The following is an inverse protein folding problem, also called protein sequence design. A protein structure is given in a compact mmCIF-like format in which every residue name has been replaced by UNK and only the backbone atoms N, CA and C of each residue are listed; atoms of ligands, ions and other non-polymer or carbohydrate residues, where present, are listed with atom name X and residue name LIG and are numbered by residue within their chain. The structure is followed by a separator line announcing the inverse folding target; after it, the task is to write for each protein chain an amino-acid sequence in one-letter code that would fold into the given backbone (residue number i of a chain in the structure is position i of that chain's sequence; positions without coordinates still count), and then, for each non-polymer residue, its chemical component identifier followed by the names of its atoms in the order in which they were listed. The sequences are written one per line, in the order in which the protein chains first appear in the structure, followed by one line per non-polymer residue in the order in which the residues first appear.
data_IF_547433756218
#
_entry.id   IF_547433756218
#
_cell.length_a   1.000
_cell.length_b   1.000
_cell.length_c   1.000
_cell.angle_alpha   90.00
_cell.angle_beta   90.00
_cell.angle_gamma   90.00
#
_symmetry.space_group_name_H-M   'P 1'
#
loop_
_entity.id
_entity.type
_entity.pdbx_description
1 polymer ?
#
# COMPACT_ATOMS: atom_id res chain seq x y z
N UNK A 1 -20.14 -13.52 -9.57
CA UNK A 1 -19.62 -12.77 -9.01
C UNK A 1 -18.25 -13.69 -8.03
N UNK A 2 -17.36 -13.83 -8.31
CA UNK A 2 -16.13 -14.29 -7.53
C UNK A 2 -15.31 -13.50 -6.26
N UNK A 3 -15.58 -14.00 -4.96
CA UNK A 3 -14.70 -13.00 -4.17
C UNK A 3 -13.40 -14.06 -3.40
N UNK A 4 -11.96 -13.38 -3.91
CA UNK A 4 -10.85 -14.27 -3.41
C UNK A 4 -10.68 -13.02 -2.47
N UNK A 5 -9.90 -14.30 -1.54
CA UNK A 5 -9.60 -13.74 0.27
C UNK A 5 -8.08 -12.68 -0.93
N UNK A 6 -7.98 -11.50 -0.36
CA UNK A 6 -6.45 -10.81 -1.08
C UNK A 6 -5.46 -11.65 -0.71
N UNK A 7 -4.33 -11.84 -1.37
CA UNK A 7 -3.37 -12.34 -0.99
C UNK A 7 -2.22 -11.61 -0.25
N UNK A 8 -2.36 -10.55 -0.40
CA UNK A 8 -1.26 -9.11 -0.28
C UNK A 8 -1.30 -9.09 1.31
N UNK A 9 -2.70 -8.68 1.96
CA UNK A 9 -3.11 -8.45 3.11
C UNK A 9 -3.77 -9.51 3.70
N UNK A 10 -3.47 -11.04 2.98
CA UNK A 10 -4.08 -11.99 3.71
C UNK A 10 -5.72 -11.61 4.23
N UNK A 11 -6.34 -11.36 3.56
CA UNK A 11 -7.55 -10.87 4.12
C UNK A 11 -7.98 -10.12 5.18
N UNK A 12 -6.70 -9.30 5.78
CA UNK A 12 -6.77 -7.94 6.98
C UNK A 12 -7.51 -6.71 6.50
N UNK A 13 -7.40 -6.53 4.94
CA UNK A 13 -7.28 -5.13 4.52
C UNK A 13 -6.57 -3.92 4.83
N UNK A 14 -5.61 -4.52 5.42
CA UNK A 14 -4.32 -3.63 5.80
C UNK A 14 -3.20 -3.84 5.50
N UNK A 15 -2.46 -3.74 5.42
CA UNK A 15 -0.73 -3.75 5.08
C UNK A 15 -0.02 -3.02 6.03
N UNK A 16 1.40 -3.48 6.56
CA UNK A 16 2.52 -2.72 6.95
C UNK A 16 2.62 -1.58 6.27
N UNK A 17 2.88 -0.36 6.45
CA UNK A 17 3.28 1.00 5.86
C UNK A 17 4.93 0.77 5.67
N UNK A 18 5.50 0.81 4.65
CA UNK A 18 7.12 0.64 4.69
C UNK A 18 7.45 2.38 4.48
N UNK A 19 7.04 3.30 4.39
CA UNK A 19 7.14 4.51 4.87
C UNK A 19 7.49 4.74 6.56
N UNK A 20 6.77 4.04 7.52
CA UNK A 20 7.07 4.05 8.50
C UNK A 20 8.33 3.24 9.07
N UNK A 21 8.18 2.28 8.57
CA UNK A 21 9.30 1.36 8.89
C UNK A 21 10.79 2.05 8.48
N UNK A 22 10.56 2.95 7.22
CA UNK A 22 12.11 3.65 6.93
C UNK A 22 11.87 4.70 7.95
N UNK A 23 10.84 4.99 8.39
CA UNK A 23 11.26 6.40 9.30
C UNK A 23 10.92 5.49 10.58
N UNK A 24 11.56 4.59 10.86
CA UNK A 24 11.92 4.25 12.27
C UNK A 24 13.48 3.63 12.26
N UNK A 25 13.73 2.97 10.79
CA UNK A 25 15.29 2.53 10.74
C UNK A 25 15.98 4.05 10.38
N UNK A 26 15.43 5.46 10.04
CA UNK A 26 16.27 6.65 9.91
C UNK A 26 16.63 7.03 11.47
N UNK A 27 18.09 7.04 11.52
CA UNK A 27 18.31 7.24 13.23
C UNK A 27 18.85 9.17 13.39
N UNK A 28 18.55 9.95 12.44
CA UNK A 28 19.02 11.06 12.45
C UNK A 28 17.57 12.24 11.96
N UNK A 29 17.51 12.96 12.55
CA UNK A 29 16.34 13.73 12.22
C UNK A 29 16.35 14.49 11.37
N UNK A 30 17.78 15.29 11.18
CA UNK A 30 17.94 16.13 9.99
C UNK A 30 17.66 14.86 8.98
N UNK A 31 17.94 13.86 8.41
CA UNK A 31 17.32 12.72 7.26
C UNK A 31 16.26 12.64 7.50
N UNK A 32 15.53 13.05 8.44
CA UNK A 32 13.73 12.38 8.42
C UNK A 32 13.30 13.75 7.78
N UNK A 33 14.06 15.05 7.80
CA UNK A 33 13.19 16.10 7.03
C UNK A 33 12.97 16.13 5.86
N UNK A 34 13.68 15.25 5.09
CA UNK A 34 13.75 15.15 3.56
C UNK A 34 13.49 13.57 3.58
N UNK A 35 12.86 13.11 4.11
CA UNK A 35 12.22 11.76 3.79
C UNK A 35 10.83 11.60 2.56
N UNK A 36 9.98 13.07 2.79
CA UNK A 36 8.83 13.39 2.18
C UNK A 36 9.54 14.81 1.48
N UNK A 37 9.83 15.18 0.35
CA UNK A 37 10.00 15.77 -0.46
C UNK A 37 8.63 15.78 -1.08
N UNK A 38 7.81 17.27 -1.07
CA UNK A 38 6.51 17.92 -0.69
C UNK A 38 6.73 18.03 -2.09
N UNK A 39 5.66 17.75 -2.94
CA UNK A 39 5.34 17.73 -4.52
C UNK A 39 4.63 18.92 -4.56
N UNK A 40 5.24 19.95 -5.68
CA UNK A 40 4.65 21.68 -5.63
C UNK A 40 3.35 21.84 -5.41
N UNK A 41 2.25 20.85 -5.74
CA UNK A 41 1.02 20.75 -4.98
C UNK A 41 0.45 20.52 -3.79
N UNK A 42 1.33 19.76 -2.39
CA UNK A 42 1.40 19.92 -1.19
C UNK A 42 1.58 21.25 -0.71
N UNK A 43 2.72 22.21 -1.02
CA UNK A 43 2.88 23.63 0.17
C UNK A 43 2.15 24.57 -0.93
N UNK A 44 0.67 24.65 -0.31
CA UNK A 44 0.26 25.66 0.26
C UNK A 44 1.04 26.89 1.22
N UNK A 45 1.33 28.35 -0.11
CA UNK A 45 2.10 29.11 0.63
C UNK A 45 2.25 29.50 1.86
N UNK A 46 1.62 29.20 3.23
CA UNK A 46 1.97 29.13 4.23
C UNK A 46 1.52 27.78 5.39
N UNK A 47 2.08 26.84 4.61
CA UNK A 47 2.24 25.67 5.95
C UNK A 47 3.49 25.45 6.26
N UNK A 48 3.89 25.39 7.80
CA UNK A 48 5.19 24.84 8.94
C UNK A 48 5.65 23.96 7.69
N UNK A 49 6.66 23.87 7.13
CA UNK A 49 7.24 22.43 6.86
C UNK A 49 7.51 21.68 8.46
N UNK A 50 7.33 20.50 8.45
CA UNK A 50 6.98 19.60 9.87
C UNK A 50 8.31 19.18 10.03
N UNK A 51 8.78 19.76 11.72
CA UNK A 51 10.11 19.20 11.58
C UNK A 51 10.65 18.09 11.36
N UNK A 52 9.70 17.10 11.58
CA UNK A 52 10.06 15.80 11.27
C UNK A 52 9.10 15.53 10.34
N UNK A 53 9.66 15.07 9.39
CA UNK A 53 8.48 14.17 7.98
C UNK A 53 7.58 13.19 8.51
N UNK A 54 8.42 12.24 9.43
CA UNK A 54 8.05 10.84 10.14
C UNK A 54 6.92 11.02 11.24
N UNK A 55 7.06 12.11 11.54
CA UNK A 55 5.84 12.33 12.54
C UNK A 55 4.23 12.20 11.95
N UNK A 56 3.52 11.11 11.76
CA UNK A 56 2.06 10.91 11.75
C UNK A 56 2.06 10.04 11.10
N UNK A 57 3.20 9.49 10.45
CA UNK A 57 3.38 8.45 9.40
C UNK A 57 2.82 6.93 10.48
N UNK A 58 1.42 6.35 9.58
CA UNK A 58 1.03 5.39 10.22
C UNK A 58 1.51 4.11 9.77
N UNK A 59 1.47 2.84 11.23
CA UNK A 59 2.34 1.96 11.19
C UNK A 59 1.65 0.77 9.99
N UNK A 60 -0.03 1.14 9.64
CA UNK A 60 -0.20 0.43 8.87
C UNK A 60 -0.93 1.21 8.09
N UNK A 61 -1.28 1.02 6.47
CA UNK A 61 -2.14 1.44 5.76
C UNK A 61 -3.01 0.13 5.23
N UNK A 62 -4.58 1.10 4.28
CA UNK A 62 -5.05 0.31 3.52
C UNK A 62 -4.13 -0.68 2.16
N UNK A 63 -4.72 -1.68 2.12
CA UNK A 63 -4.21 -2.64 1.32
C UNK A 63 -4.21 -2.41 -0.42
N UNK A 64 -3.61 -1.13 -0.96
CA UNK A 64 -3.47 -0.73 -2.15
C UNK A 64 -4.20 -2.02 -3.46
N UNK A 65 -3.85 -3.34 -3.14
CA UNK A 65 -4.80 -4.36 -3.86
C UNK A 65 -6.22 -4.78 -3.88
N UNK A 66 -6.42 -4.53 -2.40
CA UNK A 66 -7.95 -4.56 -2.53
C UNK A 66 -8.45 -3.27 -1.77
N UNK A 67 -7.75 -2.24 -1.66
CA UNK A 67 -8.25 -0.98 -1.33
C UNK A 67 -8.98 -0.97 0.50
N UNK A 68 -8.72 -1.75 0.82
CA UNK A 68 -8.83 -2.05 2.18
C UNK A 68 -9.78 -3.19 2.94
N UNK A 69 -10.17 -3.52 1.79
CA UNK A 69 -12.11 -4.23 1.26
C UNK A 69 -11.18 -5.78 2.32
N UNK A 70 -10.05 -6.22 1.90
CA UNK A 70 -9.71 -7.72 2.53
C UNK A 70 -9.88 -8.60 1.30
N UNK A 71 -10.55 -8.56 0.56
CA UNK A 71 -11.12 -9.30 -0.36
C UNK A 71 -11.22 -8.75 -1.91
N UNK A 72 -11.19 -10.03 -2.95
CA UNK A 72 -11.01 -8.99 -4.37
C UNK A 72 -12.44 -9.17 -5.47
N UNK A 73 -13.46 -8.53 -5.63
CA UNK A 73 -14.71 -9.29 -6.25
C UNK A 73 -14.51 -9.18 -7.54
N UNK A 74 -14.61 -10.20 -8.35
CA UNK A 74 -15.25 -10.57 -9.59
C UNK A 74 -15.78 -10.34 -9.70
N UNK A 75 -16.50 -9.73 -11.14
CA UNK A 75 -18.23 -10.16 -11.28
C UNK A 75 -17.38 -10.24 -12.65
N UNK A 76 -18.29 -11.78 -12.78
CA UNK A 76 -18.46 -12.88 -14.27
C UNK A 76 -19.10 -11.77 -15.31
N UNK A 77 -19.89 -10.89 -15.60
CA UNK A 77 -20.24 -9.96 -16.13
C UNK A 77 -18.99 -9.32 -17.28
N UNK A 78 -17.88 -8.94 -16.12
CA UNK A 78 -16.92 -7.68 -16.27
C UNK A 78 -15.37 -8.73 -16.85
N UNK A 79 -15.48 -9.79 -16.58
CA UNK A 79 -14.40 -10.84 -16.30
C UNK A 79 -14.43 -12.09 -17.38
N UNK A 80 -13.92 -12.48 -18.00
CA UNK A 80 -13.47 -13.39 -19.05
C UNK A 80 -12.96 -14.11 -18.24
N UNK A 81 -13.34 -15.35 -17.54
CA UNK A 81 -13.07 -16.14 -16.54
C UNK A 81 -12.00 -17.19 -17.91
N UNK A 82 -10.74 -17.04 -17.75
CA UNK A 82 -9.86 -18.53 -18.28
C UNK A 82 -9.09 -19.50 -17.17
N UNK A 83 -9.78 -20.80 -17.11
CA UNK A 83 -9.12 -21.86 -15.87
C UNK A 83 -8.26 -22.22 -16.86
N UNK A 84 -6.71 -22.06 -16.86
CA UNK A 84 -5.48 -22.52 -17.39
C UNK A 84 -5.18 -23.72 -16.71
N UNK A 85 -5.46 -24.92 -17.36
CA UNK A 85 -5.15 -26.12 -16.72
C UNK A 85 -3.86 -25.91 -16.78
N UNK A 86 -2.84 -26.29 -15.62
CA UNK A 86 -1.36 -26.73 -16.04
C UNK A 86 -1.60 -27.61 -16.99
N UNK A 87 -0.84 -27.75 -17.64
CA UNK A 87 -0.84 -29.12 -18.41
C UNK A 87 0.67 -30.08 -17.80
N UNK A 88 0.16 -31.05 -17.02
CA UNK A 88 1.01 -31.66 -16.18
C UNK A 88 2.29 -32.19 -17.43
N UNK A 89 3.13 -31.52 -16.57
CA UNK A 89 4.83 -31.97 -17.04
C UNK A 89 4.76 -34.14 -16.87
N UNK A 90 4.50 -34.04 -18.57
CA UNK A 90 4.52 -35.81 -18.54
C UNK A 90 5.88 -36.02 -19.68
N UNK A 91 6.65 -36.24 -18.45
CA UNK A 91 7.44 -37.77 -19.23
C UNK A 91 8.65 -36.57 -19.66
#
# INVERSE_FOLDING_TARGET
MILLRCRNCKGTGEVQNEEHRLCEALKSHTVKKYFHIPTEDEVGSDQEVPPDACNGVPERIPCPVCEGAGTIAFDEDEWELKIVEEEDETG
#
